data_IF_957614436217
#
_entry.id   IF_957614436217
#
_cell.length_a   1.000
_cell.length_b   1.000
_cell.length_c   1.000
_cell.angle_alpha   90.00
_cell.angle_beta   90.00
_cell.angle_gamma   90.00
#
_symmetry.space_group_name_H-M   'P 1'
#
loop_
_entity.id
_entity.type
_entity.pdbx_description
1 polymer ?
#
# COMPACT_ATOMS: atom_id res chain seq x y z
N UNK A 1 -36.41 -22.92 38.21
CA UNK A 1 -37.19 -22.12 37.27
C UNK A 1 -36.70 -21.07 36.26
N UNK A 2 -36.76 -20.34 37.74
CA UNK A 2 -36.17 -18.50 36.75
C UNK A 2 -34.79 -18.28 36.52
N UNK A 3 -33.53 -19.48 36.49
CA UNK A 3 -32.24 -19.06 36.29
C UNK A 3 -32.23 -19.66 34.75
N UNK A 4 -33.16 -20.59 34.09
CA UNK A 4 -32.84 -20.94 32.52
C UNK A 4 -33.51 -19.58 31.32
N UNK A 5 -34.73 -19.26 32.36
CA UNK A 5 -34.95 -17.99 31.27
C UNK A 5 -33.85 -16.80 30.59
N UNK A 6 -33.00 -16.23 32.06
CA UNK A 6 -31.99 -15.36 31.63
C UNK A 6 -30.86 -15.94 30.73
N UNK A 7 -30.65 -17.14 30.90
CA UNK A 7 -29.03 -17.38 29.41
C UNK A 7 -30.05 -17.67 28.38
N UNK A 8 -31.15 -17.91 28.51
CA UNK A 8 -31.72 -17.70 26.86
C UNK A 8 -31.65 -16.52 26.18
N UNK A 9 -31.98 -15.23 27.40
CA UNK A 9 -32.31 -13.82 26.74
C UNK A 9 -30.69 -13.46 26.34
N UNK A 10 -29.71 -14.07 27.30
CA UNK A 10 -28.32 -13.68 26.89
C UNK A 10 -27.76 -14.12 25.84
N UNK A 11 -28.19 -15.47 24.81
CA UNK A 11 -27.89 -16.18 23.87
C UNK A 11 -28.39 -15.73 22.65
N UNK A 12 -29.91 -14.73 23.24
CA UNK A 12 -30.61 -14.04 22.13
C UNK A 12 -30.15 -12.69 21.73
N UNK A 13 -29.51 -12.10 22.95
CA UNK A 13 -28.77 -10.91 23.28
C UNK A 13 -26.68 -10.82 22.42
N UNK A 14 -26.58 -12.25 22.12
CA UNK A 14 -25.62 -12.23 21.21
C UNK A 14 -25.82 -13.05 19.42
N UNK A 15 -27.02 -13.09 19.25
CA UNK A 15 -27.49 -13.63 17.99
C UNK A 15 -27.68 -12.28 17.19
N UNK A 16 -27.28 -10.67 17.62
CA UNK A 16 -28.00 -9.80 17.02
C UNK A 16 -26.99 -8.60 16.76
N UNK A 17 -25.57 -8.79 16.89
CA UNK A 17 -24.52 -7.98 16.12
C UNK A 17 -25.51 -8.45 14.49
N UNK A 18 -26.13 -7.82 13.75
CA UNK A 18 -26.82 -7.85 13.07
C UNK A 18 -25.72 -7.75 11.20
N UNK A 19 -25.06 -8.78 11.16
CA UNK A 19 -24.13 -8.78 10.41
C UNK A 19 -24.46 -8.10 8.99
N UNK A 20 -24.13 -6.64 9.06
CA UNK A 20 -24.27 -5.67 7.57
C UNK A 20 -24.09 -6.61 6.90
N UNK A 21 -25.13 -6.73 5.84
CA UNK A 21 -24.69 -7.10 4.74
C UNK A 21 -23.20 -6.82 3.83
N UNK A 22 -22.15 -7.36 3.34
CA UNK A 22 -21.24 -7.11 3.17
C UNK A 22 -21.44 -6.37 1.59
N UNK A 23 -20.99 -5.21 1.37
CA UNK A 23 -20.99 -4.58 0.01
C UNK A 23 -19.53 -4.83 -0.51
N UNK A 24 -19.29 -4.88 -1.64
CA UNK A 24 -18.04 -4.54 -2.37
C UNK A 24 -17.17 -2.92 -1.95
N UNK A 25 -15.86 -2.95 -2.01
CA UNK A 25 -15.13 -1.75 -1.00
C UNK A 25 -15.51 -0.13 -2.72
N UNK A 26 -15.84 -0.83 -3.73
CA UNK A 26 -15.28 -0.17 -5.13
C UNK A 26 -17.08 0.83 -5.01
N UNK A 27 -17.22 1.89 -4.97
CA UNK A 27 -18.56 2.50 -5.25
C UNK A 27 -18.26 3.09 -6.82
N UNK A 28 -19.11 2.76 -7.40
CA UNK A 28 -19.11 3.54 -9.07
C UNK A 28 -19.63 4.72 -8.91
N UNK A 29 -19.82 6.06 -10.00
CA UNK A 29 -20.32 7.01 -10.32
C UNK A 29 -22.01 6.43 -11.06
N UNK A 30 -22.84 7.04 -10.40
CA UNK A 30 -24.12 6.97 -11.37
C UNK A 30 -24.21 7.64 -12.23
N UNK A 31 -24.94 7.87 -13.37
CA UNK A 31 -24.88 8.37 -14.52
C UNK A 31 -25.08 10.31 -14.57
N UNK A 32 -26.01 10.51 -13.60
CA UNK A 32 -26.26 11.98 -12.65
C UNK A 32 -24.92 12.51 -12.12
N UNK A 33 -24.25 11.85 -11.36
CA UNK A 33 -23.05 12.09 -10.66
C UNK A 33 -21.64 12.37 -11.67
N UNK A 34 -21.33 11.52 -12.87
CA UNK A 34 -20.80 11.48 -13.93
C UNK A 34 -20.77 12.94 -14.66
N UNK A 35 -22.26 12.92 -15.12
CA UNK A 35 -22.75 14.23 -15.50
C UNK A 35 -22.46 15.96 -15.02
N UNK A 36 -22.89 15.35 -13.84
CA UNK A 36 -22.44 16.82 -12.98
C UNK A 36 -21.23 17.08 -12.79
N UNK A 37 -20.70 15.94 -12.51
CA UNK A 37 -18.65 16.47 -11.82
C UNK A 37 -18.02 16.43 -13.20
N UNK A 38 -18.84 16.76 -14.90
CA UNK A 38 -17.94 16.76 -15.51
C UNK A 38 -16.11 16.69 -15.73
N UNK A 39 -14.96 17.99 -15.51
CA UNK A 39 -14.52 18.44 -15.99
C UNK A 39 -13.52 18.50 -14.15
N UNK A 40 -12.68 17.11 -13.47
CA UNK A 40 -12.53 17.32 -12.13
C UNK A 40 -11.13 17.41 -11.88
N UNK A 41 -10.61 17.89 -10.91
CA UNK A 41 -9.41 17.77 -10.44
C UNK A 41 -8.63 16.99 -9.91
N UNK A 42 -7.50 16.72 -10.29
CA UNK A 42 -6.95 15.07 -9.31
C UNK A 42 -6.00 15.64 -8.12
N UNK A 43 -6.67 15.45 -7.46
CA UNK A 43 -5.51 15.45 -6.10
C UNK A 43 -4.44 15.02 -5.57
N UNK A 44 -3.33 14.36 -5.62
CA UNK A 44 -2.17 13.94 -5.58
C UNK A 44 -2.01 13.65 -4.01
N UNK A 45 -2.36 12.49 -2.76
CA UNK A 45 -1.50 12.76 -1.42
C UNK A 45 -0.26 12.53 -1.48
N UNK A 46 0.61 12.78 -0.94
CA UNK A 46 1.88 12.76 -0.87
C UNK A 46 2.40 11.62 -0.08
N UNK A 47 3.12 11.07 -0.64
CA UNK A 47 3.57 9.71 -0.44
C UNK A 47 4.67 10.35 0.41
N UNK A 48 4.96 10.14 1.82
CA UNK A 48 5.87 10.37 2.69
C UNK A 48 6.93 9.37 2.75
N UNK A 49 6.85 8.24 2.96
CA UNK A 49 7.40 7.21 3.36
C UNK A 49 8.14 6.28 1.88
N UNK A 50 7.79 6.50 0.97
CA UNK A 50 8.58 5.74 -0.37
C UNK A 50 8.32 4.41 -0.04
N UNK A 51 8.67 3.49 -1.05
CA UNK A 51 9.24 2.17 -0.88
C UNK A 51 9.33 1.57 0.44
N UNK A 52 8.14 1.10 1.15
CA UNK A 52 8.23 0.42 1.99
C UNK A 52 8.71 -1.31 1.96
N UNK A 53 9.20 -1.91 2.77
CA UNK A 53 8.55 -3.38 2.59
C UNK A 53 8.01 -4.09 3.41
N UNK A 54 7.77 -5.15 2.95
CA UNK A 54 6.28 -5.75 3.94
C UNK A 54 6.51 -6.31 5.48
N UNK A 55 7.55 -6.65 6.37
CA UNK A 55 8.06 -6.99 7.27
C UNK A 55 7.32 -6.25 7.94
N UNK A 56 6.99 -4.42 7.69
CA UNK A 56 6.61 -3.54 8.07
C UNK A 56 5.21 -3.30 8.21
N UNK A 57 4.42 -4.17 7.81
CA UNK A 57 2.86 -3.94 7.94
C UNK A 57 2.08 -4.81 8.81
N UNK A 58 1.15 -4.00 9.48
CA UNK A 58 0.08 -4.38 10.08
C UNK A 58 -0.98 -5.00 9.27
N UNK A 59 -1.54 -5.61 9.76
CA UNK A 59 -3.22 -5.87 9.11
C UNK A 59 -4.08 -5.55 9.67
N UNK A 60 -4.37 -4.36 9.38
CA UNK A 60 -5.24 -3.39 9.98
C UNK A 60 -6.86 -3.28 9.56
N UNK A 61 -7.29 -4.32 8.64
CA UNK A 61 -8.06 -4.63 7.49
C UNK A 61 -9.05 -5.01 8.47
N UNK A 62 -9.43 -4.93 9.88
CA UNK A 62 -10.60 -5.20 10.84
C UNK A 62 -10.36 -4.28 11.56
N UNK A 63 -9.66 -3.39 12.15
CA UNK A 63 -9.75 -1.88 12.55
C UNK A 63 -9.90 -0.73 12.30
N UNK A 64 -9.34 -0.54 10.91
CA UNK A 64 -9.60 0.12 9.87
C UNK A 64 -11.50 0.82 9.39
N UNK A 65 -12.13 -1.17 9.63
CA UNK A 65 -13.33 -0.58 9.09
C UNK A 65 -14.25 1.01 9.73
N UNK A 66 -13.66 0.83 11.29
CA UNK A 66 -14.85 1.90 11.97
C UNK A 66 -14.05 2.94 12.05
N UNK A 67 -13.38 3.32 10.85
CA UNK A 67 -12.24 5.26 11.53
C UNK A 67 -12.32 5.85 9.84
N UNK A 68 -13.29 5.69 9.19
CA UNK A 68 -12.68 5.73 7.49
C UNK A 68 -11.39 5.62 7.06
N UNK A 69 -11.19 6.07 5.58
CA UNK A 69 -10.58 6.37 4.87
C UNK A 69 -9.22 6.68 5.51
N UNK A 70 -8.89 7.77 5.98
CA UNK A 70 -7.86 8.47 7.21
C UNK A 70 -7.01 7.73 7.86
N UNK A 71 -7.78 6.65 8.41
CA UNK A 71 -6.88 5.61 9.33
C UNK A 71 -6.35 4.31 8.43
N UNK A 72 -6.43 3.87 7.28
CA UNK A 72 -6.16 2.92 6.56
C UNK A 72 -4.04 3.53 6.43
N UNK A 73 -4.43 4.33 6.13
CA UNK A 73 -2.67 4.96 5.43
C UNK A 73 -1.73 5.58 6.03
N UNK A 74 -1.89 6.12 7.82
CA UNK A 74 -1.31 6.78 8.07
C UNK A 74 -0.68 6.43 9.36
N UNK A 75 -1.59 5.20 9.26
CA UNK A 75 -0.77 4.54 11.12
C UNK A 75 0.35 3.38 10.74
N UNK A 76 -0.22 2.45 9.79
CA UNK A 76 0.47 1.37 8.92
C UNK A 76 2.18 2.01 8.53
N UNK A 77 2.09 2.78 7.87
CA UNK A 77 3.13 2.81 7.09
C UNK A 77 4.55 3.42 7.54
N UNK A 78 4.24 4.30 8.96
CA UNK A 78 5.93 4.70 9.36
C UNK A 78 6.37 4.49 10.49
N UNK A 79 5.77 3.57 11.24
CA UNK A 79 6.28 2.84 12.39
C UNK A 79 7.20 1.74 12.16
N UNK A 80 6.83 0.42 11.19
CA UNK A 80 7.49 -0.25 10.91
C UNK A 80 9.05 -0.03 10.64
N UNK A 81 9.57 0.91 10.03
CA UNK A 81 10.78 1.63 9.25
C UNK A 81 11.64 0.97 10.66
N UNK A 82 11.47 1.79 11.79
CA UNK A 82 12.43 1.91 13.05
C UNK A 82 12.83 0.92 14.05
N UNK A 83 11.65 0.06 14.14
CA UNK A 83 11.83 -0.76 15.41
C UNK A 83 11.46 -1.86 15.63
N UNK A 84 11.97 -2.50 14.21
CA UNK A 84 12.19 -4.19 14.47
C UNK A 84 13.89 -3.95 13.85
N UNK A 85 14.62 -4.47 14.70
CA UNK A 85 16.64 -4.88 14.49
C UNK A 85 16.22 -6.40 12.79
N UNK A 86 15.84 -5.27 11.86
CA UNK A 86 16.97 -6.66 10.77
C UNK A 86 18.13 -5.71 11.15
N UNK A 87 19.47 -6.48 10.68
CA UNK A 87 20.96 -6.16 11.17
C UNK A 87 20.46 -4.99 10.47
N UNK A 88 22.29 -3.92 10.49
CA UNK A 88 22.78 -3.18 10.28
C UNK A 88 22.56 -3.01 8.13
N UNK A 89 22.58 -4.50 7.96
CA UNK A 89 22.44 -4.42 6.14
C UNK A 89 21.09 -4.04 5.65
N UNK A 90 19.86 -4.34 6.68
CA UNK A 90 18.72 -4.03 6.03
C UNK A 90 18.44 -2.87 6.08
N UNK A 91 18.86 -1.95 7.23
CA UNK A 91 18.74 -0.43 7.31
C UNK A 91 19.51 0.51 5.97
N UNK A 92 20.96 -0.56 5.54
CA UNK A 92 21.66 0.11 4.52
C UNK A 92 20.99 -0.03 3.43
N UNK A 93 19.91 -1.12 3.15
CA UNK A 93 19.30 -1.66 1.90
C UNK A 93 18.12 -0.54 1.77
N UNK A 94 17.30 -0.66 3.09
CA UNK A 94 16.23 0.27 2.67
C UNK A 94 16.89 2.02 2.48
N UNK A 95 17.70 2.26 2.80
CA UNK A 95 18.50 3.65 2.56
C UNK A 95 19.02 3.88 1.23
N UNK A 96 19.30 2.73 0.56
CA UNK A 96 19.69 2.32 -0.93
C UNK A 96 18.11 2.82 -1.82
N UNK A 97 17.59 1.86 -1.39
CA UNK A 97 15.99 1.94 -2.05
C UNK A 97 15.59 3.71 -2.08
N UNK A 98 15.72 4.51 -0.48
CA UNK A 98 15.16 5.91 -0.51
C UNK A 98 15.82 6.27 -1.44
N UNK A 99 17.20 6.21 -1.73
CA UNK A 99 18.17 7.30 -2.52
C UNK A 99 17.42 7.04 -4.05
N UNK A 100 17.62 5.63 -4.51
CA UNK A 100 17.36 5.46 -5.61
C UNK A 100 16.07 6.00 -6.63
N UNK A 101 14.91 6.26 -4.90
CA UNK A 101 13.52 5.92 -5.00
C UNK A 101 12.98 7.13 -4.25
N UNK A 102 12.97 8.28 -3.98
CA UNK A 102 12.82 9.39 -3.15
C UNK A 102 11.50 9.51 -3.26
N UNK A 103 10.81 9.84 -2.01
CA UNK A 103 9.09 10.07 -2.17
C UNK A 103 8.61 10.88 -3.02
N UNK A 104 9.46 12.24 -2.99
CA UNK A 104 9.51 13.17 -4.22
C UNK A 104 9.19 13.10 -5.83
N UNK A 105 10.21 12.08 -5.97
CA UNK A 105 10.54 10.90 -7.16
C UNK A 105 8.95 10.30 -7.58
N UNK A 106 8.57 9.99 -6.59
CA UNK A 106 7.43 8.62 -6.55
C UNK A 106 6.32 10.30 -6.77
N UNK A 107 6.03 11.07 -6.17
CA UNK A 107 4.78 12.09 -6.31
C UNK A 107 4.80 12.73 -7.70
N UNK A 108 6.03 13.18 -7.85
CA UNK A 108 6.10 13.68 -9.32
C UNK A 108 6.08 12.90 -10.14
N UNK A 109 6.37 11.15 -10.23
CA UNK A 109 6.18 10.35 -11.44
C UNK A 109 4.14 10.25 -11.69
N UNK A 110 3.56 10.26 -10.08
CA UNK A 110 1.85 10.13 -10.23
C UNK A 110 1.39 11.22 -10.89
N UNK A 111 2.01 12.26 -10.50
CA UNK A 111 1.73 13.70 -10.98
C UNK A 111 1.86 13.34 -12.82
N UNK A 112 2.95 13.35 -12.78
CA UNK A 112 2.98 13.56 -14.28
C UNK A 112 2.23 12.44 -15.09
N UNK A 113 1.60 11.05 -14.25
CA UNK A 113 1.33 10.37 -15.16
C UNK A 113 -0.52 10.71 -15.46
N UNK A 114 -0.96 11.11 -14.43
CA UNK A 114 -2.34 11.89 -13.57
C UNK A 114 -2.53 12.88 -15.55
N UNK A 115 -1.52 14.06 -15.14
CA UNK A 115 -1.30 15.50 -16.11
C UNK A 115 -1.29 14.73 -17.61
N UNK A 116 -0.66 13.57 -17.93
CA UNK A 116 -1.16 13.28 -19.29
C UNK A 116 -2.44 12.75 -19.54
N UNK A 117 -3.23 12.68 -18.24
CA UNK A 117 -4.01 12.38 -18.83
C UNK A 117 -5.80 13.46 -19.44
N UNK A 118 -5.07 14.78 -18.88
CA UNK A 118 -5.80 15.87 -19.23
C UNK A 118 -5.87 16.18 -20.70
N UNK A 119 -4.55 16.11 -21.51
CA UNK A 119 -4.98 16.06 -23.16
C UNK A 119 -5.58 14.75 -23.84
N UNK A 120 -5.78 13.41 -23.13
CA UNK A 120 -6.93 12.93 -23.72
C UNK A 120 -8.27 12.88 -23.14
N UNK A 121 -8.98 13.51 -22.52
CA UNK A 121 -10.02 13.64 -22.46
C UNK A 121 -11.13 13.58 -23.71
N UNK A 122 -11.78 12.33 -23.45
CA UNK A 122 -13.16 11.89 -24.50
C UNK A 122 -14.32 13.28 -24.06
N UNK A 123 -14.84 14.09 -25.22
CA UNK A 123 -16.07 14.11 -25.07
C UNK A 123 -17.18 13.55 -24.10
N UNK A 124 -17.76 14.15 -23.31
CA UNK A 124 -18.63 13.54 -22.37
C UNK A 124 -18.34 12.84 -21.21
N UNK A 125 -18.90 13.23 -19.74
CA UNK A 125 -18.60 12.44 -18.58
C UNK A 125 -17.73 12.99 -17.73
N UNK A 126 -16.73 11.98 -17.02
CA UNK A 126 -15.61 12.75 -16.13
C UNK A 126 -14.09 12.70 -16.79
N UNK A 127 -13.50 13.99 -17.07
CA UNK A 127 -12.23 14.18 -17.14
C UNK A 127 -12.18 14.75 -16.45
N UNK A 128 -10.14 14.91 -16.67
CA UNK A 128 -8.92 15.61 -15.36
C UNK A 128 -9.20 16.85 -15.69
N UNK A 129 -9.36 17.80 -15.34
CA UNK A 129 -8.96 19.61 -15.76
C UNK A 129 -7.69 19.91 -15.00
N UNK A 130 -6.61 19.43 -14.03
CA UNK A 130 -5.88 19.75 -13.32
C UNK A 130 -5.44 18.56 -12.70
N UNK A 131 -4.05 18.55 -12.08
CA UNK A 131 -3.13 17.62 -11.61
C UNK A 131 -2.26 18.58 -10.18
N UNK A 132 -2.84 18.16 -9.08
CA UNK A 132 -1.78 19.00 -7.94
C UNK A 132 -1.71 17.89 -6.87
N UNK A 133 -0.39 18.23 -5.58
CA UNK A 133 -0.46 17.34 -4.44
C UNK A 133 -0.86 18.21 -3.40
N UNK A 134 -1.20 17.35 -2.45
CA UNK A 134 -1.73 17.49 -0.82
C UNK A 134 -1.27 17.00 0.06
N UNK A 135 -0.17 17.71 1.09
CA UNK A 135 0.61 17.33 2.27
C UNK A 135 -0.82 16.61 3.18
N UNK A 136 -1.25 15.55 3.16
CA UNK A 136 -2.14 14.90 4.36
C UNK A 136 -1.29 15.10 5.72
N UNK A 137 -0.21 15.04 5.80
CA UNK A 137 0.32 15.15 7.11
C UNK A 137 0.00 16.66 8.11
N UNK A 138 0.14 17.89 7.05
CA UNK A 138 -0.03 19.18 7.71
C UNK A 138 -1.80 19.43 7.21
N UNK A 139 -2.36 18.93 6.46
CA UNK A 139 -3.55 19.19 5.68
C UNK A 139 -4.54 17.84 5.91
N UNK A 140 -4.97 17.08 6.98
CA UNK A 140 -5.30 15.50 6.99
C UNK A 140 -6.95 15.93 6.53
N UNK A 141 -7.66 16.94 5.76
CA UNK A 141 -8.69 17.16 6.01
C UNK A 141 -9.06 16.56 4.41
N UNK A 142 -10.43 15.41 4.10
CA UNK A 142 -10.62 15.35 3.15
C UNK A 142 -10.54 17.20 1.89
N UNK A 143 -10.34 16.55 0.99
CA UNK A 143 -10.06 17.21 -0.60
C UNK A 143 -11.56 17.22 -1.28
N UNK A 144 -12.25 18.44 -1.14
CA UNK A 144 -13.72 18.54 -1.63
C UNK A 144 -14.06 19.06 -3.38
N UNK A 145 -14.86 18.52 -3.92
CA UNK A 145 -14.88 18.67 -5.42
C UNK A 145 -13.37 18.45 -6.10
N UNK A 146 -13.12 16.95 -6.19
CA UNK A 146 -11.75 16.75 -6.42
C UNK A 146 -11.62 15.09 -6.50
N UNK A 147 -10.69 14.70 -7.15
CA UNK A 147 -10.25 12.96 -6.61
C UNK A 147 -8.99 12.97 -6.61
N UNK A 148 -8.97 12.65 -5.09
CA UNK A 148 -7.97 12.22 -4.33
C UNK A 148 -7.54 10.69 -4.54
N UNK A 149 -5.80 10.94 -4.73
CA UNK A 149 -5.27 9.54 -4.90
C UNK A 149 -4.75 9.13 -3.77
N UNK A 150 -4.39 8.26 -2.98
CA UNK A 150 -3.60 8.08 -2.22
C UNK A 150 -2.67 6.70 -2.21
N UNK A 151 -1.55 6.96 -2.21
CA UNK A 151 -0.63 5.47 -2.61
C UNK A 151 -0.56 5.34 -1.86
N UNK A 152 -0.07 3.61 -1.66
CA UNK A 152 0.97 2.94 -1.47
C UNK A 152 2.04 1.68 -1.64
N UNK A 153 3.63 1.63 -1.96
CA UNK A 153 4.35 1.22 -2.44
C UNK A 153 4.95 0.05 -1.10
N UNK A 154 4.74 -1.41 -1.82
CA UNK A 154 5.20 -2.04 -1.37
C UNK A 154 6.43 -3.41 -1.83
N UNK A 155 7.55 -3.50 -1.12
CA UNK A 155 8.12 -4.36 -1.48
C UNK A 155 7.37 -5.50 -0.81
N UNK A 156 7.43 -6.92 -1.40
CA UNK A 156 7.38 -8.32 -0.71
C UNK A 156 8.46 -8.42 0.24
N UNK A 157 8.13 -9.50 0.96
CA UNK A 157 9.14 -9.79 2.98
C UNK A 157 10.17 -10.20 2.11
N UNK A 158 10.25 -11.05 0.78
CA UNK A 158 11.39 -11.72 0.23
C UNK A 158 12.10 -10.75 -1.02
N UNK A 159 11.79 -9.54 -0.63
CA UNK A 159 12.26 -8.95 -2.17
C UNK A 159 11.62 -8.91 -3.48
N UNK A 160 11.26 -9.96 -3.88
CA UNK A 160 10.87 -10.59 -4.94
C UNK A 160 9.77 -9.87 -5.65
N UNK A 161 9.12 -9.43 -5.17
CA UNK A 161 7.77 -8.24 -5.82
C UNK A 161 7.33 -6.90 -5.37
N UNK A 162 7.56 -6.20 -5.98
CA UNK A 162 6.81 -4.46 -6.04
C UNK A 162 5.63 -4.59 -6.43
N UNK A 163 4.79 -4.45 -5.28
CA UNK A 163 3.18 -4.01 -5.05
C UNK A 163 3.02 -2.41 -5.00
N UNK A 164 2.27 -1.94 -6.03
CA UNK A 164 1.85 -0.54 -5.71
C UNK A 164 0.17 -0.39 -5.33
N UNK A 165 -0.22 0.13 -4.92
CA UNK A 165 -1.89 0.02 -4.23
C UNK A 165 -2.30 1.82 -4.15
N UNK A 166 -3.20 1.85 -5.14
CA UNK A 166 -4.20 3.26 -5.04
C UNK A 166 -5.07 3.19 -4.77
N UNK A 167 -5.88 3.67 -3.45
CA UNK A 167 -7.26 4.34 -3.52
C UNK A 167 -7.79 5.26 -4.07
N UNK A 168 -7.93 5.77 -4.86
CA UNK A 168 -9.00 6.82 -5.27
C UNK A 168 -10.28 7.51 -4.43
N UNK A 169 -10.55 7.99 -4.26
CA UNK A 169 -11.93 8.81 -3.59
C UNK A 169 -12.72 10.24 -4.22
N UNK A 170 -13.82 10.05 -4.57
CA UNK A 170 -14.40 11.37 -4.86
C UNK A 170 -15.23 12.21 -4.00
N UNK A 171 -15.80 13.51 -3.37
CA UNK A 171 -16.04 13.88 -2.85
C UNK A 171 -16.46 14.95 -3.16
N UNK A 172 -17.75 15.53 -2.99
CA UNK A 172 -18.23 16.93 -3.33
C UNK A 172 -19.65 16.95 -2.23
N UNK A 173 -19.37 18.06 -1.44
CA UNK A 173 -20.53 17.99 -0.30
C UNK A 173 -21.41 18.97 -1.12
N UNK A 174 -21.54 19.47 -2.20
CA UNK A 174 -22.82 19.98 -3.28
C UNK A 174 -23.43 19.01 -3.50
N UNK A 175 -22.92 17.55 -3.89
CA UNK A 175 -24.04 16.21 -4.25
C UNK A 175 -24.30 15.47 -3.28
N UNK A 176 -25.56 14.96 -3.08
CA UNK A 176 -25.78 14.05 -2.01
C UNK A 176 -25.33 12.43 -2.31
N UNK A 177 -24.91 12.24 -1.02
CA UNK A 177 -24.63 10.95 -1.34
C UNK A 177 -25.56 10.25 -1.42
N UNK A 178 -26.02 9.14 -2.45
CA UNK A 178 -26.45 7.99 -2.64
C UNK A 178 -25.27 6.44 -2.80
N UNK A 179 -25.64 5.49 -1.86
CA UNK A 179 -25.07 4.12 -2.23
C UNK A 179 -25.45 3.85 -3.20
N UNK A 180 -24.19 2.90 -3.94
CA UNK A 180 -25.06 2.60 -5.38
C UNK A 180 -25.57 0.94 -5.44
N UNK A 181 -25.74 0.58 -3.61
CA UNK A 181 -25.86 -1.00 -3.06
C UNK A 181 -27.23 -0.61 -2.64
N UNK A 182 -28.34 -1.84 -3.47
CA UNK A 182 -29.52 -1.62 -2.87
C UNK A 182 -29.12 -2.90 -1.53
N UNK A 183 -30.29 -2.81 -0.51
CA UNK A 183 -30.57 -3.46 1.02
C UNK A 183 -31.92 -4.17 0.47
N UNK A 184 -32.88 -4.93 1.76
CA UNK A 184 -33.18 -5.53 1.81
C UNK A 184 -34.54 -4.58 2.45
N UNK A 185 -33.76 -3.80 2.86
CA UNK A 185 -34.32 -2.91 4.29
C UNK A 185 -33.69 -1.51 3.84
N UNK A 186 -34.32 -1.10 5.20
CA UNK A 186 -32.94 0.41 4.99
C UNK A 186 -31.56 0.08 5.04
N UNK A 187 -30.45 1.19 4.34
CA UNK A 187 -29.26 0.65 4.25
C UNK A 187 -28.38 1.35 5.70
N UNK A 188 -27.42 0.01 5.64
CA UNK A 188 -26.75 0.41 7.49
C UNK A 188 -26.09 1.40 7.41
N UNK A 189 -25.68 2.05 8.23
CA UNK A 189 -25.23 3.66 8.76
C UNK A 189 -24.09 3.75 7.93
N UNK A 190 -23.37 2.92 8.25
CA UNK A 190 -22.14 2.90 7.07
C UNK A 190 -22.52 2.90 5.56
N UNK A 191 -23.38 3.04 5.04
CA UNK A 191 -23.60 3.27 3.84
C UNK A 191 -24.68 4.57 3.87
N UNK A 192 -24.70 5.22 4.86
CA UNK A 192 -25.40 6.41 4.70
C UNK A 192 -24.94 7.99 4.02
N UNK A 193 -22.99 7.77 4.56
CA UNK A 193 -22.30 8.45 4.17
C UNK A 193 -20.93 8.22 3.41
N UNK A 194 -20.61 8.79 2.65
CA UNK A 194 -19.44 8.37 2.42
C UNK A 194 -18.90 8.89 1.16
N UNK A 195 -17.57 8.71 0.05
CA UNK A 195 -17.39 9.42 -0.76
C UNK A 195 -18.48 9.15 -2.42
N UNK A 196 -18.62 9.97 -2.77
CA UNK A 196 -19.42 9.65 -4.09
C UNK A 196 -19.05 8.49 -5.16
N UNK A 197 -17.50 8.78 -5.02
CA UNK A 197 -17.08 7.64 -5.41
C UNK A 197 -15.71 6.71 -5.14
N UNK A 198 -15.09 5.77 -4.95
CA UNK A 198 -14.12 5.18 -4.42
C UNK A 198 -13.81 3.61 -4.95
N UNK A 199 -12.51 3.59 -5.34
CA UNK A 199 -12.09 2.72 -5.51
C UNK A 199 -10.75 2.07 -5.17
N UNK A 200 -10.14 0.31 -5.76
CA UNK A 200 -8.76 0.52 -5.13
C UNK A 200 -8.32 0.24 -6.84
N UNK A 201 -6.59 0.07 -6.74
CA UNK A 201 -6.05 -0.08 -8.07
C UNK A 201 -5.20 -0.72 -7.60
N UNK A 202 -4.36 -1.95 -8.17
CA UNK A 202 -3.33 -2.98 -7.39
C UNK A 202 -2.65 -3.12 -8.74
N UNK A 203 -0.94 -2.81 -8.66
CA UNK A 203 -0.13 -3.17 -9.61
C UNK A 203 0.74 -3.93 -8.58
N UNK A 204 1.28 -5.18 -9.76
CA UNK A 204 1.60 -6.01 -9.16
C UNK A 204 3.34 -6.33 -10.06
N UNK A 205 4.35 -6.31 -9.51
CA UNK A 205 5.85 -6.20 -10.60
C UNK A 205 6.17 -7.59 -11.13
N UNK A 206 6.83 -8.01 -12.22
CA UNK A 206 7.44 -9.75 -12.48
C UNK A 206 7.74 -9.22 -10.96
N UNK A 207 7.89 -10.87 -10.67
CA UNK A 207 8.55 -11.51 -9.01
C UNK A 207 10.29 -11.98 -10.08
N UNK A 208 10.88 -11.34 -9.19
CA UNK A 208 12.43 -11.55 -9.16
C UNK A 208 12.69 -13.23 -9.07
N UNK A 209 13.73 -13.68 -9.91
CA UNK A 209 14.08 -14.97 -9.76
C UNK A 209 14.67 -15.07 -8.25
N UNK A 210 14.32 -15.91 -7.24
CA UNK A 210 14.75 -16.40 -5.97
C UNK A 210 16.30 -16.80 -6.09
N UNK A 211 17.16 -16.01 -5.57
CA UNK A 211 18.66 -16.57 -5.93
C UNK A 211 19.29 -17.75 -5.14
N UNK A 212 20.05 -18.56 -6.00
CA UNK A 212 20.63 -19.72 -5.52
C UNK A 212 21.84 -19.78 -4.93
N UNK A 213 22.24 -19.92 -3.75
CA UNK A 213 23.67 -20.10 -3.03
C UNK A 213 24.73 -20.58 -4.09
N UNK A 214 25.16 -19.48 -5.26
CA UNK A 214 26.37 -20.20 -5.88
C UNK A 214 27.59 -19.75 -4.79
N UNK A 215 28.77 -20.48 -5.16
CA UNK A 215 30.21 -19.77 -4.71
C UNK A 215 30.64 -18.35 -4.91
N UNK A 216 30.06 -17.75 -5.79
CA UNK A 216 29.95 -16.12 -6.15
C UNK A 216 29.16 -15.46 -5.05
N UNK A 217 27.83 -16.05 -4.85
CA UNK A 217 26.72 -15.09 -3.96
C UNK A 217 27.41 -15.57 -2.48
N UNK A 218 28.07 -16.57 -2.35
CA UNK A 218 28.75 -16.65 -0.77
C UNK A 218 29.87 -15.67 -0.33
N UNK A 219 30.93 -15.37 -1.29
CA UNK A 219 31.92 -14.37 -1.58
C UNK A 219 31.08 -12.95 -1.10
N UNK A 220 30.38 -12.74 -2.14
CA UNK A 220 29.12 -11.52 -1.91
C UNK A 220 28.54 -11.58 -0.20
N UNK A 221 27.87 -12.68 -0.22
CA UNK A 221 27.45 -12.61 1.11
C UNK A 221 28.61 -12.41 2.41
N UNK A 222 29.36 -12.92 2.17
CA UNK A 222 30.54 -12.68 3.11
C UNK A 222 31.26 -11.20 3.31
N UNK A 223 31.91 -10.64 2.02
CA UNK A 223 32.03 -9.35 1.58
C UNK A 223 31.20 -8.28 2.52
N UNK A 224 29.88 -8.47 2.45
CA UNK A 224 28.28 -7.86 2.61
C UNK A 224 28.47 -7.82 4.50
N UNK A 225 28.95 -9.13 4.83
CA UNK A 225 28.51 -8.85 6.08
C UNK A 225 29.71 -8.03 6.53
N UNK A 226 31.55 -8.25 6.18
CA UNK A 226 32.30 -7.96 6.41
C UNK A 226 32.70 -6.31 6.26
N UNK A 227 31.93 -5.42 5.34
CA UNK A 227 31.55 -4.58 4.90
C UNK A 227 30.70 -3.59 6.18
N UNK A 228 29.49 -4.48 6.05
CA UNK A 228 28.61 -3.76 7.36
C UNK A 228 29.06 -3.92 8.79
N UNK A 229 29.90 -4.57 8.81
CA UNK A 229 30.92 -4.70 10.28
C UNK A 229 31.47 -3.56 10.43
N UNK A 230 32.05 -2.94 9.56
CA UNK A 230 32.99 -2.43 9.93
C UNK A 230 32.14 -0.62 11.04
N UNK A 231 33.02 0.02 11.68
CA UNK A 231 32.77 1.64 12.09
C UNK A 231 32.91 2.51 11.12
N UNK A 232 32.38 3.86 11.70
CA UNK A 232 32.42 5.44 10.90
C UNK A 232 33.75 5.85 10.65
N UNK A 233 34.58 5.33 11.31
CA UNK A 233 36.24 5.05 10.42
C UNK A 233 36.70 4.30 9.46
N UNK A 234 35.57 3.16 9.06
CA UNK A 234 35.87 2.26 8.26
C UNK A 234 36.78 1.00 9.06
N UNK A 235 37.34 1.05 9.79
CA UNK A 235 37.57 -0.08 11.20
C UNK A 235 36.84 -1.38 11.35
N UNK A 236 37.57 -2.17 10.79
CA UNK A 236 36.85 -3.80 11.72
C UNK A 236 36.87 -3.96 13.06
N UNK A 237 35.57 -4.13 13.62
CA UNK A 237 35.30 -4.31 14.87
C UNK A 237 36.45 -4.35 16.03
N UNK A 238 36.92 -4.23 16.76
CA UNK A 238 38.06 -5.11 17.71
C UNK A 238 37.26 -6.37 18.60
N UNK A 239 38.48 -7.35 18.28
CA UNK A 239 38.06 -8.90 18.92
C UNK A 239 37.34 -8.85 20.74
N UNK A 240 36.69 -9.08 20.72
CA UNK A 240 35.70 -9.12 21.87
C UNK A 240 34.71 -8.84 22.22
N UNK A 241 34.61 -7.55 21.00
CA UNK A 241 33.85 -6.67 21.46
C UNK A 241 32.05 -7.21 20.94
N UNK A 242 31.09 -6.53 21.07
CA UNK A 242 29.43 -7.66 20.42
C UNK A 242 29.72 -7.35 19.45
N UNK A 243 30.19 -6.44 18.68
CA UNK A 243 30.08 -6.06 17.67
C UNK A 243 30.82 -7.48 16.59
N UNK A 244 32.16 -7.62 17.03
CA UNK A 244 32.90 -8.62 16.77
C UNK A 244 32.26 -10.07 16.56
N UNK A 245 31.39 -10.12 17.86
CA UNK A 245 31.19 -11.51 18.03
C UNK A 245 29.57 -11.78 17.41
N UNK A 246 28.65 -10.84 16.82
CA UNK A 246 27.80 -10.84 16.06
C UNK A 246 27.96 -11.03 14.50
N UNK A 247 28.90 -10.19 14.17
CA UNK A 247 29.93 -10.01 12.87
C UNK A 247 30.36 -11.95 12.49
N UNK A 248 30.76 -12.62 13.99
CA UNK A 248 31.48 -13.91 13.42
C UNK A 248 30.63 -14.66 13.41
N UNK A 249 29.48 -14.03 14.11
CA UNK A 249 27.71 -14.93 14.34
C UNK A 249 27.25 -15.43 12.41
N UNK A 250 27.29 -14.68 12.20
CA UNK A 250 26.98 -14.50 10.70
C UNK A 250 27.57 -14.58 9.78
N UNK A 251 28.97 -14.99 9.86
CA UNK A 251 29.76 -15.10 9.18
C UNK A 251 29.83 -16.95 9.00
N UNK A 252 29.65 -17.69 10.35
CA UNK A 252 29.24 -18.28 10.05
C UNK A 252 27.71 -19.40 10.22
N UNK A 253 27.11 -18.40 9.86
CA UNK A 253 25.82 -18.45 9.63
C UNK A 253 25.73 -18.29 7.73
N UNK A 254 26.25 -17.77 7.20
CA UNK A 254 26.68 -17.30 5.96
C UNK A 254 27.16 -18.75 5.11
N UNK A 255 28.20 -19.57 6.62
CA UNK A 255 28.81 -20.61 6.07
C UNK A 255 28.31 -22.01 5.96
N UNK A 256 27.09 -21.87 6.32
CA UNK A 256 25.74 -23.01 6.08
C UNK A 256 24.87 -22.65 4.70
N UNK A 257 25.08 -24.21 3.68
CA UNK A 257 24.27 -24.18 2.64
C UNK A 257 23.59 -23.49 2.14
N UNK A 258 23.25 -22.43 2.32
CA UNK A 258 21.45 -22.10 2.44
C UNK A 258 21.28 -20.49 2.86
N UNK A 259 20.65 -19.73 2.16
CA UNK A 259 20.32 -18.24 2.14
C UNK A 259 19.45 -18.76 3.21
N UNK A 260 19.05 -17.57 4.20
CA UNK A 260 18.12 -17.54 4.96
C UNK A 260 16.99 -16.44 3.87
N UNK A 261 15.99 -16.38 4.32
CA UNK A 261 14.80 -15.49 3.78
C UNK A 261 15.41 -14.08 3.76
N UNK A 262 16.23 -13.51 4.87
CA UNK A 262 16.81 -11.92 4.92
C UNK A 262 17.73 -11.78 4.15
N UNK A 263 18.45 -12.91 4.11
CA UNK A 263 19.80 -12.95 3.06
C UNK A 263 19.41 -12.78 1.25
N UNK A 264 18.13 -13.01 1.24
CA UNK A 264 17.35 -13.61 -0.55
C UNK A 264 17.04 -12.05 -0.34
N UNK A 265 16.12 -11.27 0.49
CA UNK A 265 15.66 -10.34 0.75
C UNK A 265 16.86 -9.10 0.48
N UNK A 266 17.68 -9.00 0.82
CA UNK A 266 18.80 -8.45 0.67
C UNK A 266 19.05 -8.33 -0.44
N UNK A 267 19.75 -9.55 -1.18
CA UNK A 267 20.31 -9.88 -2.45
C UNK A 267 19.52 -8.95 -3.12
N UNK A 268 18.02 -9.62 -3.07
CA UNK A 268 17.27 -8.96 -4.24
C UNK A 268 16.65 -7.40 -4.28
N UNK A 269 16.64 -6.88 -3.19
CA UNK A 269 16.54 -5.48 -3.15
C UNK A 269 17.57 -4.78 -3.53
N UNK A 270 18.83 -5.25 -3.23
CA UNK A 270 19.92 -5.00 -4.31
C UNK A 270 19.76 -4.86 -5.81
N UNK A 271 18.99 -5.51 -6.28
CA UNK A 271 18.83 -6.33 -8.02
C UNK A 271 17.64 -4.98 -8.31
N UNK A 272 16.85 -4.81 -7.23
CA UNK A 272 16.17 -3.53 -7.20
C UNK A 272 16.65 -1.99 -7.43
N UNK A 273 17.91 -1.52 -6.71
CA UNK A 273 19.13 -0.45 -6.87
C UNK A 273 19.70 -0.64 -7.64
N UNK A 274 19.63 -1.61 -8.31
CA UNK A 274 21.27 -1.63 -9.59
C UNK A 274 20.53 -0.93 -10.24
N UNK A 275 21.75 -0.43 -11.20
CA UNK A 275 21.74 0.63 -12.43
C UNK A 275 20.83 1.92 -11.82
N UNK A 276 20.80 2.78 -10.61
CA UNK A 276 19.98 3.73 -10.11
C UNK A 276 18.73 3.78 -10.33
N UNK A 277 18.29 2.30 -9.93
CA UNK A 277 17.13 1.71 -9.14
C UNK A 277 16.43 1.62 -10.87
N UNK A 278 16.82 1.39 -12.04
CA UNK A 278 16.34 0.84 -13.10
C UNK A 278 15.19 -0.04 -13.63
N UNK A 279 15.28 -0.81 -12.79
CA UNK A 279 14.06 -1.87 -13.07
C UNK A 279 13.11 -0.92 -12.06
N UNK A 280 13.53 -0.61 -10.98
CA UNK A 280 12.14 -0.03 -9.55
C UNK A 280 11.53 0.93 -10.51
N UNK A 281 12.20 1.79 -11.39
CA UNK A 281 12.05 3.20 -12.16
C UNK A 281 10.48 3.01 -12.87
N UNK A 282 11.60 1.81 -13.50
CA UNK A 282 10.46 0.93 -15.00
C UNK A 282 9.03 0.82 -14.79
N UNK A 283 9.17 -0.22 -13.25
CA UNK A 283 7.75 -0.41 -12.54
C UNK A 283 6.70 0.47 -11.77
N UNK A 284 7.48 1.10 -11.00
CA UNK A 284 6.80 2.29 -11.22
C UNK A 284 6.19 3.13 -12.07
N UNK A 285 6.51 3.39 -13.50
CA UNK A 285 6.42 4.46 -14.31
C UNK A 285 4.96 3.50 -14.86
N UNK A 286 5.90 2.18 -15.35
CA UNK A 286 4.53 0.91 -15.15
C UNK A 286 2.79 1.21 -14.53
N UNK A 287 3.09 1.03 -13.26
CA UNK A 287 2.43 1.23 -12.20
C UNK A 287 1.18 2.21 -12.11
N UNK A 288 2.00 3.80 -12.50
CA UNK A 288 1.36 5.15 -12.64
C UNK A 288 0.28 5.33 -13.99
N UNK A 289 1.08 3.99 -15.26
CA UNK A 289 0.44 4.28 -16.39
C UNK A 289 -0.79 4.22 -16.48
N UNK A 290 -0.80 2.76 -15.71
CA UNK A 290 -1.60 1.59 -15.18
C UNK A 290 -3.02 2.24 -14.37
N UNK A 291 -2.10 3.29 -12.98
CA UNK A 291 -3.53 3.66 -12.21
C UNK A 291 -4.26 5.15 -12.89
N UNK A 292 -3.42 5.79 -13.52
CA UNK A 292 -3.85 7.19 -14.36
C UNK A 292 -5.13 7.07 -15.48
N UNK A 293 -4.27 5.98 -16.25
CA UNK A 293 -5.56 5.68 -17.47
C UNK A 293 -6.62 4.58 -16.55
N UNK A 294 -6.99 3.92 -15.91
CA UNK A 294 -8.16 2.67 -15.36
C UNK A 294 -8.48 3.63 -14.31
N UNK A 295 -8.29 4.76 -13.60
CA UNK A 295 -8.94 5.57 -12.59
C UNK A 295 -9.64 6.48 -13.71
N UNK A 296 -9.50 7.06 -14.74
CA UNK A 296 -10.33 7.29 -15.43
C UNK A 296 -11.69 6.66 -16.06
N UNK A 297 -10.96 5.48 -16.60
CA UNK A 297 -12.31 4.83 -17.34
C UNK A 297 -12.79 4.78 -16.24
N UNK A 298 -12.62 4.14 -15.14
CA UNK A 298 -13.71 3.44 -13.85
C UNK A 298 -14.05 4.85 -13.32
N UNK A 299 -14.06 5.82 -13.54
CA UNK A 299 -15.23 6.86 -13.25
C UNK A 299 -16.07 7.22 -14.25
N UNK A 300 -16.25 6.88 -15.17
CA UNK A 300 -17.10 6.77 -16.03
C UNK A 300 -17.81 5.54 -16.83
N UNK A 301 -17.78 4.81 -15.56
CA UNK A 301 -18.25 3.14 -15.32
C UNK A 301 -19.48 3.30 -14.61
N UNK A 302 -20.75 2.84 -14.28
CA UNK A 302 -21.81 2.92 -13.76
C UNK A 302 -21.87 1.52 -13.36
N UNK A 303 -21.26 0.29 -13.65
CA UNK A 303 -21.67 -1.14 -13.12
C UNK A 303 -21.09 -1.14 -11.79
N UNK A 304 -22.39 -1.38 -10.70
CA UNK A 304 -22.33 -1.72 -9.85
C UNK A 304 -21.40 -3.06 -9.28
N UNK A 305 -20.50 -3.28 -8.60
CA UNK A 305 -19.84 -4.42 -8.74
C UNK A 305 -20.70 -5.66 -7.69
N UNK A 306 -20.79 -6.65 -7.45
CA UNK A 306 -21.21 -7.45 -6.57
C UNK A 306 -20.18 -8.44 -5.76
N UNK A 307 -20.79 -8.94 -4.64
CA UNK A 307 -19.81 -9.86 -4.05
C UNK A 307 -19.89 -11.39 -4.76
N UNK A 308 -20.74 -11.43 -5.79
CA UNK A 308 -20.86 -12.65 -6.54
C UNK A 308 -20.14 -12.24 -7.64
N UNK A 309 -19.72 -13.49 -8.70
CA UNK A 309 -19.04 -13.18 -10.24
C UNK A 309 -18.11 -13.88 -10.88
N UNK A 310 -17.07 -13.31 -11.29
CA UNK A 310 -15.93 -13.82 -12.13
C UNK A 310 -15.19 -12.37 -12.80
N UNK A 311 -13.83 -12.83 -12.50
CA UNK A 311 -12.90 -11.04 -12.60
C UNK A 311 -12.96 -11.06 -14.20
N UNK A 312 -13.47 -9.86 -14.74
CA UNK A 312 -13.68 -9.11 -16.17
C UNK A 312 -12.21 -8.85 -16.44
N UNK A 313 -11.66 -9.69 -17.69
CA UNK A 313 -10.35 -9.67 -18.12
C UNK A 313 -10.45 -7.78 -19.32
N UNK A 314 -9.82 -6.91 -18.47
CA UNK A 314 -10.41 -5.63 -19.72
C UNK A 314 -8.89 -5.71 -20.18
N UNK A 315 -7.92 -5.47 -20.44
CA UNK A 315 -7.07 -5.72 -21.28
C UNK A 315 -5.65 -6.75 -21.54
N UNK A 316 -4.86 -7.44 -22.68
CA UNK A 316 -3.78 -8.30 -21.98
C UNK A 316 -2.79 -7.03 -22.32
N UNK A 317 -1.87 -6.94 -22.59
CA UNK A 317 -0.84 -5.38 -23.01
C UNK A 317 0.54 -6.52 -23.31
N UNK A 318 1.40 -5.96 -24.64
CA UNK A 318 1.98 -6.87 -25.48
C UNK A 318 3.38 -7.23 -24.32
N UNK A 319 3.47 -7.41 -23.38
CA UNK A 319 4.36 -8.10 -22.57
C UNK A 319 3.81 -9.53 -21.35
N UNK A 320 2.38 -9.63 -22.48
CA UNK A 320 1.19 -10.56 -21.23
C UNK A 320 1.12 -10.38 -20.20
N UNK A 321 1.45 -8.94 -19.57
CA UNK A 321 0.52 -8.59 -18.70
C UNK A 321 -0.99 -8.47 -18.60
N UNK A 322 -1.60 -8.91 -17.42
CA UNK A 322 -3.18 -9.15 -17.54
C UNK A 322 -3.74 -7.61 -16.79
N UNK A 323 -4.72 -7.01 -17.22
CA UNK A 323 -5.30 -5.67 -16.42
C UNK A 323 -6.93 -6.76 -16.38
N UNK A 324 -6.99 -7.16 -14.68
CA UNK A 324 -8.13 -7.48 -14.57
C UNK A 324 -9.35 -6.74 -13.66
N UNK A 325 -10.63 -6.37 -13.98
CA UNK A 325 -11.79 -5.88 -12.81
C UNK A 325 -12.17 -7.24 -12.36
N UNK A 326 -11.76 -7.15 -10.96
CA UNK A 326 -11.99 -8.21 -9.91
C UNK A 326 -13.80 -8.39 -9.87
N UNK A 327 -13.88 -9.88 -10.11
CA UNK A 327 -15.54 -10.00 -9.92
C UNK A 327 -15.98 -10.06 -8.92
N UNK A 328 -15.77 -10.93 -7.89
CA UNK A 328 -16.00 -11.70 -6.86
C UNK A 328 -15.64 -10.72 -5.63
N UNK A 329 -16.27 -10.79 -4.11
CA UNK A 329 -15.48 -10.27 -2.94
C UNK A 329 -15.84 -9.45 -2.67
N UNK A 330 -15.04 -8.84 -1.65
CA UNK A 330 -15.24 -7.40 -0.99
C UNK A 330 -13.88 -6.51 -2.19
N UNK A 331 -13.12 -6.92 -2.95
CA UNK A 331 -12.48 -6.30 -3.90
C UNK A 331 -13.49 -5.99 -5.08
N UNK A 332 -14.11 -6.35 -4.75
CA UNK A 332 -15.14 -6.43 -6.31
C UNK A 332 -15.22 -4.83 -6.97
N UNK A 333 -14.95 -4.90 -8.36
CA UNK A 333 -14.77 -3.67 -8.88
C UNK A 333 -13.29 -2.75 -8.79
N UNK A 334 -12.41 -3.75 -7.96
CA UNK A 334 -11.14 -3.22 -8.07
C UNK A 334 -10.32 -3.54 -9.26
N UNK A 335 -9.29 -2.97 -9.32
CA UNK A 335 -8.51 -2.89 -10.97
C UNK A 335 -7.23 -4.17 -10.22
N UNK A 336 -6.80 -4.80 -11.17
CA UNK A 336 -5.63 -5.70 -10.78
C UNK A 336 -4.81 -5.65 -11.91
N UNK A 337 -3.50 -4.99 -11.76
CA UNK A 337 -2.35 -5.12 -13.15
C UNK A 337 -1.55 -6.41 -12.47
N UNK A 338 -1.52 -7.38 -13.34
CA UNK A 338 -0.68 -9.14 -13.10
C UNK A 338 0.25 -9.35 -14.04
N UNK A 339 1.37 -9.31 -14.26
CA UNK A 339 2.17 -10.13 -15.20
C UNK A 339 1.47 -11.27 -15.54
N UNK A 340 1.48 -11.88 -16.76
CA UNK A 340 1.30 -13.22 -16.94
C UNK A 340 1.00 -14.98 -16.31
N UNK A 341 2.36 -14.22 -15.54
CA UNK A 341 3.15 -15.81 -14.79
C UNK A 341 2.84 -15.86 -13.13
N UNK A 342 2.56 -14.39 -12.57
CA UNK A 342 2.02 -13.91 -11.14
C UNK A 342 0.60 -14.55 -10.46
N UNK A 343 0.59 -15.53 -10.00
CA UNK A 343 -0.54 -16.23 -9.33
C UNK A 343 -0.76 -15.93 -7.79
N UNK A 344 -0.33 -15.08 -6.96
CA UNK A 344 -0.57 -14.98 -5.96
C UNK A 344 0.67 -13.64 -5.33
N UNK A 345 0.28 -12.98 -4.34
CA UNK A 345 0.96 -12.47 -3.33
C UNK A 345 0.96 -12.73 -2.20
N UNK A 346 2.13 -13.27 -1.84
CA UNK A 346 2.69 -13.69 -0.20
C UNK A 346 2.72 -12.29 0.98
N UNK A 347 2.14 -12.34 1.46
CA UNK A 347 2.27 -11.60 2.75
C UNK A 347 2.42 -12.59 4.51
N UNK A 348 3.25 -12.84 4.74
CA UNK A 348 3.90 -13.75 5.91
C UNK A 348 3.66 -13.06 7.14
N UNK A 349 2.61 -13.23 7.96
CA UNK A 349 2.31 -11.75 9.61
C UNK A 349 2.78 -12.38 10.61
N UNK A 350 2.95 -11.28 11.33
CA UNK A 350 3.21 -11.40 13.17
C UNK A 350 2.96 -10.14 13.53
N UNK A 351 1.72 -9.99 13.76
CA UNK A 351 0.74 -8.39 13.89
C UNK A 351 0.82 -8.06 15.16
N UNK A 352 0.65 -8.70 16.27
CA UNK A 352 0.63 -8.86 17.95
C UNK A 352 1.50 -7.73 18.20
N UNK A 353 2.66 -8.32 18.52
CA UNK A 353 3.88 -8.04 19.30
C UNK A 353 4.34 -6.80 18.89
N UNK A 354 3.96 -6.16 17.47
CA UNK A 354 4.42 -4.73 17.12
C UNK A 354 3.42 -3.26 17.65
N UNK A 355 2.27 -4.29 17.48
CA UNK A 355 0.68 -3.21 18.54
C UNK A 355 1.04 -2.85 19.48
N UNK A 356 1.58 -3.42 20.64
CA UNK A 356 1.64 -2.85 22.00
C UNK A 356 2.84 -1.76 22.49
N UNK A 357 4.24 -1.91 21.31
CA UNK A 357 5.02 -1.17 21.59
C UNK A 357 5.24 0.35 20.57
N UNK A 358 4.32 0.05 19.31
CA UNK A 358 4.01 1.29 18.35
C UNK A 358 3.28 2.47 19.38
N UNK A 359 2.40 1.94 20.17
CA UNK A 359 1.19 2.29 20.54
C UNK A 359 1.93 3.87 21.86
N UNK A 360 3.11 3.44 22.47
CA UNK A 360 4.06 4.27 23.24
C UNK A 360 4.26 5.31 22.48
N UNK A 361 5.20 4.78 21.20
CA UNK A 361 6.26 5.60 20.39
C UNK A 361 5.27 7.17 19.81
N UNK A 362 3.71 6.60 19.26
CA UNK A 362 3.02 7.37 18.77
C UNK A 362 3.07 9.00 19.30
N UNK A 363 2.91 8.59 20.73
CA UNK A 363 2.56 8.99 21.70
C UNK A 363 3.66 10.68 21.52
N UNK A 364 5.04 10.20 21.44
CA UNK A 364 5.83 11.08 21.68
C UNK A 364 6.50 11.48 20.43
N UNK A 365 6.15 11.08 19.32
CA UNK A 365 5.82 12.32 17.85
C UNK A 365 4.33 13.28 18.00
N UNK A 366 3.57 12.81 18.61
CA UNK A 366 2.68 13.66 18.71
C UNK A 366 2.97 14.79 19.47
N UNK A 367 3.81 14.37 20.78
CA UNK A 367 4.48 15.33 21.91
C UNK A 367 5.42 16.53 20.98
N UNK A 368 6.19 15.60 20.34
CA UNK A 368 7.38 16.38 19.92
C UNK A 368 6.75 17.28 18.82
N UNK A 369 5.86 17.04 18.15
CA UNK A 369 5.29 18.00 17.25
C UNK A 369 4.66 19.16 17.63
N UNK A 370 3.75 19.09 18.97
CA UNK A 370 3.29 19.64 19.32
C UNK A 370 4.34 20.47 20.06
N UNK A 371 5.30 20.14 20.95
CA UNK A 371 6.48 20.76 21.30
C UNK A 371 6.56 22.05 20.34
N UNK A 372 7.22 21.21 19.01
CA UNK A 372 7.60 22.45 17.86
C UNK A 372 6.55 23.43 17.83
N UNK A 373 5.26 23.60 18.02
CA UNK A 373 4.24 24.47 17.60
C UNK A 373 4.14 25.53 18.96
N UNK A 374 4.97 25.02 19.63
CA UNK A 374 4.62 25.97 20.91
C UNK A 374 5.75 26.96 21.20
N UNK A 375 6.87 26.87 20.10
CA UNK A 375 7.81 27.73 19.95
C UNK A 375 7.99 28.35 18.60
N UNK A 376 6.92 28.65 18.04
CA UNK A 376 6.88 29.41 17.04
C UNK A 376 5.67 30.27 17.39
#
# INVERSE_FOLDING_TARGET
>A
MRKIAICALAALSMAACASVPPVPNARPLNAQNIDAIGSTSVVVAENNTGVMKSWFRQDSSAAAASQGLLGVLVGAAIDGIMNYAPSRRARGVANELAEVMPADALNDSLVQHFSRQIATGAPGGVSVSDVRTVQKLTSPGVTDDALEVMTSYLLSEDATTLQVSVTLTYQNTGLPYATPYTFEGAPPKTELTGPLYRNTFTYSSQQLPVPVLTPELRERLIASIQENARDDTGAMPAEGTDAFKSMNKELEEARDDKLTKAEIAIFLAREWTKNNGALLRAEINNAHAFIAKYAVLDMNRTAIPSLTGVDELVETLPDGRTVRRVGPGVMAGSYVSLPGNVSDFVTYGNAAAIAEVNETRTRNIQEQARAARAAQ
#
